data_IF_584604729022
#
_entry.id   IF_584604729022
#
_cell.length_a   1.000
_cell.length_b   1.000
_cell.length_c   1.000
_cell.angle_alpha   90.00
_cell.angle_beta   90.00
_cell.angle_gamma   90.00
#
_symmetry.space_group_name_H-M   'P 1'
#
loop_
_entity.id
_entity.type
_entity.pdbx_description
1 polymer ?
#
# COMPACT_ATOMS: atom_id res chain seq x y z
N UNK A 1 -29.05 38.96 -35.50
CA UNK A 1 -28.87 37.36 -36.39
C UNK A 1 -27.84 37.19 -36.94
N UNK A 2 -26.61 36.64 -36.55
CA UNK A 2 -26.10 35.69 -37.15
C UNK A 2 -24.66 36.40 -38.04
N UNK A 3 -23.69 35.90 -37.68
CA UNK A 3 -22.75 35.49 -36.46
C UNK A 3 -21.22 36.06 -37.46
N UNK A 4 -20.28 36.55 -36.35
CA UNK A 4 -19.10 36.87 -36.53
C UNK A 4 -17.91 35.82 -36.22
N UNK A 5 -17.26 35.09 -37.52
CA UNK A 5 -15.84 34.59 -37.23
C UNK A 5 -14.92 34.77 -36.08
N UNK A 6 -14.79 34.51 -35.07
CA UNK A 6 -13.56 34.49 -34.44
C UNK A 6 -13.03 32.88 -34.25
N UNK A 7 -11.53 33.01 -34.95
CA UNK A 7 -10.71 31.93 -35.42
C UNK A 7 -10.50 30.91 -34.15
N UNK A 8 -10.60 29.81 -34.20
CA UNK A 8 -9.53 29.04 -33.48
C UNK A 8 -8.42 28.87 -33.77
N UNK A 9 -7.26 28.96 -32.99
CA UNK A 9 -6.18 28.57 -33.27
C UNK A 9 -5.77 27.24 -33.36
N UNK A 10 -5.74 26.84 -34.38
CA UNK A 10 -5.04 25.16 -34.40
C UNK A 10 -3.68 25.02 -34.04
N UNK A 11 -3.17 24.03 -32.99
CA UNK A 11 -1.75 23.48 -32.76
C UNK A 11 -1.44 22.34 -34.30
N UNK A 12 0.04 22.35 -34.17
CA UNK A 12 0.60 21.95 -35.27
C UNK A 12 0.72 20.50 -35.69
N UNK A 13 -0.58 19.49 -34.75
CA UNK A 13 -0.80 17.62 -35.04
C UNK A 13 -2.35 17.75 -34.62
N UNK A 14 -3.38 19.01 -34.90
CA UNK A 14 -4.67 18.50 -35.51
C UNK A 14 -5.23 17.77 -34.50
N UNK A 15 -4.57 17.82 -33.60
CA UNK A 15 -5.95 17.02 -31.95
C UNK A 15 -6.35 18.50 -31.23
N UNK A 16 -7.76 18.46 -30.93
CA UNK A 16 -8.31 18.94 -29.73
C UNK A 16 -7.79 18.80 -28.38
N UNK A 17 -7.10 19.61 -28.10
CA UNK A 17 -6.69 19.96 -26.82
C UNK A 17 -8.22 20.26 -25.99
N UNK A 18 -8.79 19.23 -26.29
CA UNK A 18 -9.57 19.43 -25.21
C UNK A 18 -9.13 19.04 -23.41
N UNK A 19 -8.73 20.10 -22.88
CA UNK A 19 -8.30 20.32 -21.26
C UNK A 19 -9.00 19.05 -20.84
N UNK A 20 -8.25 18.27 -20.59
CA UNK A 20 -8.39 17.02 -19.49
C UNK A 20 -8.10 17.69 -17.88
N UNK A 21 -9.60 18.71 -17.82
CA UNK A 21 -9.95 19.05 -16.26
C UNK A 21 -10.64 17.83 -15.74
N UNK A 22 -9.63 16.52 -15.10
CA UNK A 22 -10.65 15.77 -14.63
C UNK A 22 -11.71 16.62 -13.33
N UNK A 23 -12.58 16.64 -14.44
CA UNK A 23 -13.99 16.78 -12.99
C UNK A 23 -13.91 15.78 -11.91
N UNK A 24 -13.54 16.44 -10.28
CA UNK A 24 -13.02 15.15 -9.38
C UNK A 24 -14.93 14.80 -9.30
N UNK A 25 -15.05 13.70 -9.61
CA UNK A 25 -15.89 12.77 -9.61
C UNK A 25 -15.68 11.43 -9.00
N UNK A 26 -15.04 12.05 -7.80
CA UNK A 26 -15.02 10.67 -6.32
C UNK A 26 -15.00 11.69 -5.19
N UNK A 27 -15.78 12.92 -4.77
CA UNK A 27 -15.67 13.65 -3.70
C UNK A 27 -16.36 12.87 -2.91
N UNK A 28 -16.60 11.48 -2.66
CA UNK A 28 -16.67 10.72 -1.46
C UNK A 28 -15.93 10.34 -0.89
N UNK A 29 -15.72 10.51 0.38
CA UNK A 29 -14.66 9.67 1.16
C UNK A 29 -14.97 8.28 1.34
N UNK A 30 -14.46 7.46 0.33
CA UNK A 30 -14.81 6.01 0.55
C UNK A 30 -14.18 5.22 1.67
N UNK A 31 -13.21 5.74 2.62
CA UNK A 31 -12.84 5.47 3.59
C UNK A 31 -12.90 6.42 4.94
N UNK A 32 -14.45 5.66 5.36
CA UNK A 32 -15.46 6.31 6.60
C UNK A 32 -14.26 6.30 7.46
N UNK A 33 -14.52 7.23 8.91
CA UNK A 33 -13.70 6.70 10.28
C UNK A 33 -13.62 5.58 10.75
N UNK A 34 -14.99 4.50 10.58
CA UNK A 34 -14.63 3.34 11.02
C UNK A 34 -14.02 2.63 10.00
N UNK A 35 -13.77 2.53 8.92
CA UNK A 35 -12.82 1.58 8.15
C UNK A 35 -11.40 2.35 8.84
N UNK A 36 -10.90 3.21 8.40
CA UNK A 36 -10.21 4.15 8.94
C UNK A 36 -9.87 3.15 9.91
N UNK A 37 -10.54 3.34 11.23
CA UNK A 37 -9.83 2.84 12.68
C UNK A 37 -10.05 1.12 12.92
N UNK A 38 -10.30 0.77 12.12
CA UNK A 38 -10.43 -1.07 11.73
C UNK A 38 -8.74 -0.70 11.20
N UNK A 39 -8.78 -0.61 10.10
CA UNK A 39 -6.87 -0.25 9.47
C UNK A 39 -5.93 0.06 10.23
N UNK A 40 -6.30 1.46 11.31
CA UNK A 40 -5.05 1.36 12.15
C UNK A 40 -4.97 0.34 13.32
N UNK A 41 -6.05 -0.22 13.71
CA UNK A 41 -5.73 -1.69 14.49
C UNK A 41 -5.31 -2.67 14.04
N UNK A 42 -5.27 -3.17 12.76
CA UNK A 42 -5.07 -4.13 11.87
C UNK A 42 -3.44 -3.66 12.22
N UNK A 43 -3.45 -2.49 11.38
CA UNK A 43 -1.19 -2.09 11.91
C UNK A 43 -1.08 -1.97 12.71
N UNK A 44 -1.88 -2.31 13.93
CA UNK A 44 -1.21 -1.89 15.71
C UNK A 44 -0.65 -0.79 16.07
N UNK A 45 -1.13 0.08 15.24
CA UNK A 45 -0.78 1.92 15.25
C UNK A 45 -1.64 2.85 16.38
N UNK A 46 -0.92 2.96 17.53
CA UNK A 46 -1.44 4.52 18.34
C UNK A 46 -1.81 5.46 17.90
N UNK A 47 -2.48 6.56 17.11
CA UNK A 47 -3.20 7.58 16.51
C UNK A 47 -3.51 8.41 17.61
N UNK A 48 -2.99 9.55 17.91
CA UNK A 48 -4.02 10.86 18.31
C UNK A 48 -5.49 11.09 17.40
N UNK A 49 -6.40 12.09 17.89
CA UNK A 49 -7.63 12.56 17.12
C UNK A 49 -6.71 13.16 15.42
N UNK A 50 -6.11 14.27 15.66
CA UNK A 50 -5.66 14.85 14.95
C UNK A 50 -4.59 13.50 13.97
N UNK A 51 -3.94 13.09 14.10
CA UNK A 51 -3.17 12.23 13.04
C UNK A 51 -4.06 10.93 12.49
N UNK A 52 -5.31 10.99 13.07
CA UNK A 52 -6.07 10.00 12.54
C UNK A 52 -7.09 11.21 11.55
N UNK A 53 -7.64 11.88 11.64
CA UNK A 53 -7.91 12.72 10.85
C UNK A 53 -7.32 13.42 8.90
N UNK A 54 -5.81 13.80 9.57
CA UNK A 54 -5.00 13.89 8.50
C UNK A 54 -4.68 12.45 7.86
N UNK A 55 -4.47 11.70 8.79
CA UNK A 55 -4.14 10.23 7.65
C UNK A 55 -5.03 9.59 6.93
N UNK A 56 -6.40 9.75 7.16
CA UNK A 56 -7.49 9.28 6.70
C UNK A 56 -7.78 10.34 5.49
N UNK A 57 -7.71 11.44 5.84
CA UNK A 57 -7.53 12.67 4.87
C UNK A 57 -6.78 12.30 3.37
N UNK A 58 -5.19 11.57 3.72
CA UNK A 58 -4.06 11.57 3.00
C UNK A 58 -4.04 10.22 2.29
N UNK A 59 -4.88 9.15 3.12
CA UNK A 59 -5.44 8.12 2.22
C UNK A 59 -6.58 7.73 1.27
N UNK A 60 -7.63 8.52 1.61
CA UNK A 60 -8.90 8.90 -0.01
C UNK A 60 -7.55 9.34 -0.55
N UNK A 61 -7.10 10.43 -0.80
CA UNK A 61 -6.14 11.23 -1.62
C UNK A 61 -5.71 10.04 -2.15
N UNK A 62 -4.23 9.19 -1.80
CA UNK A 62 -3.94 8.49 -2.31
C UNK A 62 -4.67 7.24 -3.02
N UNK A 63 -6.17 6.86 -2.74
CA UNK A 63 -6.69 6.19 -2.92
C UNK A 63 -7.47 6.57 -4.48
N UNK A 64 -7.74 8.01 -5.01
CA UNK A 64 -7.89 8.30 -6.14
C UNK A 64 -6.61 8.19 -6.63
N UNK A 65 -5.53 8.80 -6.58
CA UNK A 65 -4.23 8.17 -7.66
C UNK A 65 -4.48 7.11 -7.59
N UNK A 66 -4.75 5.74 -7.14
CA UNK A 66 -4.85 4.22 -7.31
C UNK A 66 -5.92 3.88 -8.36
N UNK A 67 -6.89 4.44 -8.07
CA UNK A 67 -7.79 4.59 -9.16
C UNK A 67 -7.93 4.88 -10.12
N UNK A 68 -7.37 5.95 -10.93
CA UNK A 68 -6.65 6.48 -11.88
C UNK A 68 -5.73 5.36 -12.45
N UNK A 69 -4.93 4.69 -11.96
CA UNK A 69 -4.04 3.63 -12.39
C UNK A 69 -5.12 2.34 -12.99
N UNK A 70 -5.96 2.06 -11.98
CA UNK A 70 -6.99 1.10 -12.48
C UNK A 70 -7.30 1.50 -13.79
N UNK A 71 -8.24 2.57 -14.15
CA UNK A 71 -8.68 3.01 -15.59
C UNK A 71 -7.87 2.51 -16.49
N UNK A 72 -6.46 2.63 -16.49
CA UNK A 72 -5.50 2.32 -16.98
C UNK A 72 -5.89 0.71 -18.15
N UNK A 73 -6.09 0.73 -18.83
CA UNK A 73 -6.21 -1.09 -19.75
C UNK A 73 -4.95 -1.74 -19.71
N UNK A 74 -4.81 -2.87 -19.46
CA UNK A 74 -3.73 -3.52 -19.03
C UNK A 74 -4.55 -4.30 -20.94
N UNK A 75 -3.39 -5.37 -21.23
CA UNK A 75 -3.65 -6.25 -22.26
C UNK A 75 -3.93 -7.43 -21.60
N UNK A 76 -5.07 -8.26 -21.92
CA UNK A 76 -5.32 -9.07 -21.14
C UNK A 76 -4.63 -10.49 -21.20
N UNK A 77 -3.29 -10.80 -22.23
CA UNK A 77 -2.38 -11.21 -22.42
C UNK A 77 -1.31 -11.09 -20.83
N UNK A 78 -1.28 -10.21 -21.00
CA UNK A 78 0.14 -9.72 -20.10
C UNK A 78 -0.54 -10.50 -18.34
N UNK A 79 0.83 -11.37 -18.37
CA UNK A 79 0.55 -12.59 -17.37
C UNK A 79 0.73 -11.24 -15.75
N UNK A 80 0.09 -11.43 -14.95
CA UNK A 80 0.09 -11.32 -13.17
C UNK A 80 1.55 -11.40 -13.09
N UNK A 81 2.51 -10.51 -12.38
CA UNK A 81 4.10 -11.06 -12.27
C UNK A 81 4.52 -11.36 -10.66
N UNK A 82 4.87 -11.85 -10.10
CA UNK A 82 5.25 -11.80 -8.32
C UNK A 82 7.13 -11.11 -8.69
N UNK A 83 7.51 -11.14 -9.75
CA UNK A 83 8.61 -11.45 -9.63
C UNK A 83 9.12 -10.00 -10.81
N UNK A 84 9.76 -8.77 -10.42
CA UNK A 84 10.56 -7.98 -11.79
C UNK A 84 11.01 -8.65 -12.85
N UNK A 85 12.04 -9.72 -12.83
CA UNK A 85 12.36 -9.95 -14.14
C UNK A 85 12.05 -11.68 -14.11
N UNK A 86 12.37 -12.58 -15.23
CA UNK A 86 12.23 -13.70 -15.31
C UNK A 86 12.67 -14.61 -14.52
N UNK A 87 11.60 -14.98 -13.51
CA UNK A 87 11.65 -16.44 -12.59
C UNK A 87 12.01 -17.67 -12.70
N UNK A 88 12.89 -18.34 -13.98
CA UNK A 88 12.84 -19.74 -14.80
C UNK A 88 13.38 -20.53 -13.46
N UNK A 89 13.00 -22.18 -13.37
CA UNK A 89 13.77 -23.08 -13.00
C UNK A 89 15.38 -22.91 -12.75
N UNK A 90 15.61 -22.56 -13.77
CA UNK A 90 17.32 -22.58 -14.34
C UNK A 90 18.07 -21.29 -13.11
N UNK A 91 17.01 -20.17 -13.10
CA UNK A 91 17.90 -19.69 -11.94
C UNK A 91 16.94 -19.38 -10.42
N UNK A 92 16.15 -20.87 -10.29
CA UNK A 92 15.45 -20.93 -8.70
C UNK A 92 16.72 -20.90 -8.16
N UNK A 93 16.95 -20.48 -6.64
CA UNK A 93 17.60 -21.57 -5.65
C UNK A 93 17.20 -22.94 -5.61
N UNK A 94 17.80 -24.05 -5.33
CA UNK A 94 17.53 -24.79 -4.70
C UNK A 94 17.03 -25.19 -3.55
N UNK A 95 15.95 -25.98 -3.14
CA UNK A 95 15.44 -25.95 -2.22
C UNK A 95 16.63 -26.27 -1.08
N UNK A 96 16.36 -25.61 0.38
CA UNK A 96 16.98 -25.61 1.89
C UNK A 96 17.18 -27.31 2.19
N UNK A 97 18.05 -27.87 2.15
CA UNK A 97 18.89 -28.67 2.53
C UNK A 97 18.09 -29.20 4.59
N UNK A 98 17.90 -30.03 4.47
CA UNK A 98 17.27 -30.57 6.10
C UNK A 98 18.46 -30.84 6.96
N UNK A 99 19.35 -29.42 6.88
CA UNK A 99 20.31 -29.88 7.97
C UNK A 99 20.22 -28.81 9.14
N UNK A 100 20.70 -29.49 10.04
CA UNK A 100 20.33 -28.96 12.05
C UNK A 100 21.91 -28.26 11.77
N UNK A 101 21.43 -27.11 11.59
CA UNK A 101 22.12 -25.97 12.24
C UNK A 101 22.29 -25.34 13.61
N UNK A 102 23.29 -25.37 14.89
CA UNK A 102 22.81 -24.51 15.82
C UNK A 102 23.21 -22.97 15.59
N UNK A 103 21.91 -22.68 16.46
CA UNK A 103 22.13 -20.95 16.34
C UNK A 103 23.21 -20.77 17.15
N UNK A 104 24.11 -19.83 16.24
CA UNK A 104 25.82 -19.22 17.47
C UNK A 104 25.44 -18.25 18.07
N UNK A 105 24.38 -16.81 17.85
CA UNK A 105 24.25 -15.51 18.04
C UNK A 105 23.69 -15.45 18.62
N UNK A 106 22.94 -16.51 19.75
CA UNK A 106 21.85 -16.42 20.51
C UNK A 106 22.12 -15.28 21.84
N UNK A 107 23.81 -15.03 22.26
CA UNK A 107 23.82 -13.68 23.02
C UNK A 107 23.97 -12.85 22.25
N UNK A 108 24.24 -12.60 21.06
CA UNK A 108 23.86 -10.76 20.18
C UNK A 108 22.40 -10.45 20.07
N UNK A 109 21.66 -11.50 19.59
CA UNK A 109 20.05 -11.59 19.87
C UNK A 109 19.29 -11.29 21.08
N UNK A 110 19.72 -11.52 21.82
CA UNK A 110 19.10 -11.23 23.31
C UNK A 110 19.88 -9.78 23.87
N UNK A 111 21.03 -9.07 23.30
CA UNK A 111 21.39 -8.47 23.27
C UNK A 111 20.68 -6.65 22.33
N UNK A 112 20.42 -7.58 21.36
CA UNK A 112 19.20 -6.51 20.95
C UNK A 112 17.77 -6.21 21.17
N UNK A 113 17.56 -7.36 22.20
CA UNK A 113 16.14 -7.07 22.64
C UNK A 113 15.90 -6.02 24.02
N UNK A 114 14.92 -4.82 24.31
CA UNK A 114 14.61 -4.25 25.24
C UNK A 114 14.72 -4.72 26.31
N UNK A 115 14.15 -5.84 26.65
CA UNK A 115 14.22 -6.13 27.72
C UNK A 115 14.40 -8.06 28.01
N UNK A 116 15.17 -8.66 28.94
CA UNK A 116 15.20 -9.85 28.96
C UNK A 116 15.39 -10.09 30.31
N UNK A 117 15.05 -11.51 30.83
CA UNK A 117 15.29 -12.45 32.11
C UNK A 117 15.70 -13.35 31.55
N UNK A 118 17.34 -13.90 32.20
CA UNK A 118 17.93 -15.22 31.79
C UNK A 118 17.97 -15.01 29.98
N UNK A 119 17.43 -16.04 29.38
CA UNK A 119 17.34 -16.41 27.98
C UNK A 119 16.01 -15.55 27.58
N UNK A 120 15.42 -15.30 28.28
CA UNK A 120 13.72 -14.91 27.77
C UNK A 120 13.33 -13.77 27.45
N UNK A 121 13.28 -13.32 26.26
CA UNK A 121 12.61 -11.48 25.93
C UNK A 121 11.33 -11.68 26.87
N UNK A 122 11.16 -10.70 27.58
CA UNK A 122 10.18 -9.99 28.26
C UNK A 122 9.19 -9.00 27.67
N UNK A 123 7.88 -9.43 27.59
CA UNK A 123 7.15 -8.39 26.72
C UNK A 123 5.69 -8.57 27.92
N UNK A 124 4.76 -7.87 28.13
CA UNK A 124 3.92 -7.39 28.73
C UNK A 124 2.63 -8.48 28.74
N UNK A 125 2.34 -9.24 29.89
CA UNK A 125 1.44 -10.31 29.55
C UNK A 125 -0.06 -9.75 28.79
N UNK A 126 -0.39 -10.51 28.15
CA UNK A 126 -1.45 -10.94 27.22
C UNK A 126 -3.03 -11.08 27.87
N UNK A 127 -4.06 -10.59 27.49
CA UNK A 127 -5.38 -11.17 27.70
C UNK A 127 -6.05 -12.26 27.78
N UNK A 128 -5.49 -12.89 28.29
CA UNK A 128 -5.99 -14.65 27.94
C UNK A 128 -7.73 -14.59 28.35
N UNK A 129 -8.30 -15.07 27.51
CA UNK A 129 -9.43 -15.96 27.47
C UNK A 129 -9.75 -17.33 28.04
N UNK A 130 -10.42 -17.90 29.51
CA UNK A 130 -10.37 -18.84 29.65
C UNK A 130 -11.43 -19.55 28.62
N UNK A 131 -10.86 -20.73 27.91
CA UNK A 131 -11.78 -21.80 27.29
C UNK A 131 -12.11 -22.72 28.43
N UNK A 132 -13.84 -22.56 28.32
CA UNK A 132 -14.42 -23.45 29.20
C UNK A 132 -15.02 -24.93 29.00
#
# INVERSE_FOLDING_TARGET
MTDLYAGGTMNAFGISQEAFLPESRDSQEKITPEIFDHLVQLAAFELSGDERDYLRKELNAQLSAIRELEAIEVDPTVPITSHGVPYPPAITPALREDQILACQEVEDILAGAPSVDGRYILVPDIPHEELE
#
